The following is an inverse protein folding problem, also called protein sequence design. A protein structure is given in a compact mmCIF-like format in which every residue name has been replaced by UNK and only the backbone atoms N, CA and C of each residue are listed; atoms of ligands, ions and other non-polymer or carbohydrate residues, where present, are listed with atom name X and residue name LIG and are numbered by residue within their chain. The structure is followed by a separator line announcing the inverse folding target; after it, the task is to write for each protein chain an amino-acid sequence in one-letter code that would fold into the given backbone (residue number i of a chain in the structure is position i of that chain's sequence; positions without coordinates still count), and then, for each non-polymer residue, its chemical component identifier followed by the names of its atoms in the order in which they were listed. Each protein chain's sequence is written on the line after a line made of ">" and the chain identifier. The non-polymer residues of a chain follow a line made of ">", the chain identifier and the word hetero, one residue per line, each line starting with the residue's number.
data_IF_612126625717
#
_entry.id   IF_612126625717
#
_cell.length_a   1.000
_cell.length_b   1.000
_cell.length_c   1.000
_cell.angle_alpha   90.00
_cell.angle_beta   90.00
_cell.angle_gamma   90.00
#
_symmetry.space_group_name_H-M   'P 1'
#
loop_
_entity.id
_entity.type
_entity.pdbx_description
1 polymer ?
#
# COMPACT_ATOMS: atom_id res chain seq x y z
N UNK A 1 -0.34 -13.25 -19.13
CA UNK A 1 0.39 -14.29 -18.07
C UNK A 1 0.80 -15.08 -18.41
N UNK A 2 0.82 -16.24 -19.52
CA UNK A 2 1.77 -17.10 -20.14
C UNK A 2 3.19 -16.57 -20.29
N UNK A 3 3.51 -15.38 -21.03
CA UNK A 3 4.59 -14.80 -21.50
C UNK A 3 5.06 -13.99 -20.47
N UNK A 4 4.66 -13.64 -19.27
CA UNK A 4 5.48 -13.39 -17.98
C UNK A 4 6.19 -14.53 -17.09
N UNK A 5 5.65 -15.47 -17.42
CA UNK A 5 6.25 -16.60 -16.68
C UNK A 5 7.02 -17.43 -17.66
N UNK A 6 7.29 -17.09 -18.80
CA UNK A 6 8.25 -17.56 -20.12
C UNK A 6 9.87 -16.64 -19.77
N UNK A 7 8.97 -15.60 -19.56
CA UNK A 7 10.53 -14.27 -18.91
C UNK A 7 10.97 -14.85 -17.83
N UNK A 8 10.12 -15.40 -16.50
CA UNK A 8 10.94 -15.84 -15.17
C UNK A 8 11.76 -17.19 -15.89
N UNK A 9 11.08 -17.97 -16.64
CA UNK A 9 11.70 -18.88 -17.26
C UNK A 9 13.03 -18.80 -17.48
N UNK A 10 13.03 -17.32 -18.59
CA UNK A 10 14.34 -17.35 -19.41
C UNK A 10 15.65 -16.54 -18.55
N UNK A 11 15.06 -15.53 -17.79
CA UNK A 11 16.32 -14.92 -17.12
C UNK A 11 16.86 -15.52 -15.23
N UNK A 12 17.91 -15.76 -15.49
CA UNK A 12 18.73 -16.24 -14.35
C UNK A 12 18.66 -15.28 -13.17
N UNK A 13 18.91 -13.92 -13.27
CA UNK A 13 18.49 -12.90 -12.22
C UNK A 13 17.14 -11.77 -12.20
N UNK A 14 16.36 -11.61 -11.52
CA UNK A 14 15.62 -11.06 -11.70
C UNK A 14 15.52 -9.90 -10.48
N UNK A 15 14.80 -8.66 -10.61
CA UNK A 15 14.96 -7.58 -9.65
C UNK A 15 13.36 -6.82 -9.19
N UNK A 16 12.80 -6.90 -8.31
CA UNK A 16 11.38 -6.33 -8.34
C UNK A 16 11.66 -5.38 -7.78
N UNK A 17 10.74 -4.45 -8.21
CA UNK A 17 10.49 -3.14 -7.61
C UNK A 17 8.51 -3.02 -7.62
N UNK A 18 8.95 -1.47 -7.10
CA UNK A 18 7.53 -1.06 -6.53
C UNK A 18 7.67 0.41 -6.59
N UNK A 19 6.21 0.96 -6.17
CA UNK A 19 6.00 2.48 -5.97
C UNK A 19 7.23 2.66 -4.60
N UNK A 20 7.33 4.05 -4.92
CA UNK A 20 7.75 4.96 -3.95
C UNK A 20 7.05 5.46 -2.38
N UNK A 21 7.47 4.92 -1.54
CA UNK A 21 6.52 5.22 -0.26
C UNK A 21 5.22 4.55 -0.04
N UNK A 22 6.22 3.40 0.20
CA UNK A 22 5.10 1.61 -0.48
C UNK A 22 3.97 1.09 0.97
N UNK A 23 3.08 1.02 0.64
CA UNK A 23 2.01 0.47 1.57
C UNK A 23 2.10 -0.89 1.85
N UNK A 24 1.21 -1.74 2.42
CA UNK A 24 1.07 -3.17 2.39
C UNK A 24 1.41 -3.74 1.13
N UNK A 25 0.38 -3.65 0.34
CA UNK A 25 0.01 -4.31 -1.40
C UNK A 25 1.34 -4.10 -1.66
N UNK A 26 2.23 -2.95 -1.97
CA UNK A 26 3.77 -2.80 -2.29
C UNK A 26 4.54 -3.54 -2.14
N UNK A 27 4.60 -3.93 -0.65
CA UNK A 27 5.59 -4.86 -0.30
C UNK A 27 5.12 -6.39 -0.04
N UNK A 28 3.77 -6.70 0.51
CA UNK A 28 3.34 -7.86 0.08
C UNK A 28 3.72 -8.51 -1.29
N UNK A 29 3.18 -8.19 -2.16
CA UNK A 29 2.72 -8.10 -3.86
C UNK A 29 4.41 -8.82 -4.15
N UNK A 30 5.27 -7.83 -3.43
CA UNK A 30 6.94 -7.98 -3.73
C UNK A 30 7.62 -9.26 -3.40
N UNK A 31 7.75 -9.11 -1.98
CA UNK A 31 8.04 -10.48 -1.07
C UNK A 31 7.29 -11.55 -1.32
N UNK A 32 5.98 -11.06 -1.73
CA UNK A 32 4.70 -12.88 -2.34
C UNK A 32 5.54 -13.17 -3.65
N UNK A 33 5.91 -12.08 -4.69
CA UNK A 33 6.47 -12.48 -6.16
C UNK A 33 8.37 -13.05 -5.67
N UNK A 34 8.72 -12.60 -4.63
CA UNK A 34 10.27 -13.05 -4.29
C UNK A 34 9.95 -14.50 -4.04
N UNK A 35 9.22 -14.35 -3.04
CA UNK A 35 9.45 -15.65 -2.64
C UNK A 35 8.81 -16.90 -3.64
N UNK A 36 7.89 -16.84 -4.49
CA UNK A 36 7.22 -17.49 -4.66
C UNK A 36 8.30 -18.04 -6.25
N UNK A 37 9.13 -17.13 -6.68
CA UNK A 37 10.26 -17.20 -8.18
C UNK A 37 11.43 -18.01 -7.52
N UNK A 38 11.44 -17.71 -5.71
CA UNK A 38 12.65 -18.53 -5.27
C UNK A 38 12.50 -20.10 -4.93
N UNK A 39 11.17 -20.24 -4.47
CA UNK A 39 10.69 -21.52 -4.05
C UNK A 39 10.38 -21.94 -5.21
N UNK A 40 10.42 -21.57 -6.47
CA UNK A 40 9.92 -22.25 -8.10
C UNK A 40 11.51 -22.60 -8.48
N UNK A 41 12.42 -21.72 -8.57
CA UNK A 41 13.63 -21.78 -9.21
C UNK A 41 14.83 -21.35 -7.78
N UNK A 42 15.24 -22.34 -6.91
CA UNK A 42 16.23 -21.99 -5.86
C UNK A 42 17.59 -21.70 -6.46
N UNK A 43 17.81 -21.98 -8.04
CA UNK A 43 19.10 -21.80 -8.05
C UNK A 43 18.99 -19.79 -9.14
N UNK A 44 17.96 -19.45 -9.43
CA UNK A 44 17.67 -17.72 -9.76
C UNK A 44 18.09 -16.80 -8.26
N UNK A 45 18.72 -16.09 -9.08
CA UNK A 45 18.79 -14.72 -7.79
C UNK A 45 17.54 -13.85 -8.11
N UNK A 46 16.89 -13.53 -7.32
CA UNK A 46 15.56 -12.38 -6.72
C UNK A 46 15.76 -11.83 -5.90
N UNK A 47 15.45 -10.38 -6.04
CA UNK A 47 15.97 -9.23 -5.53
C UNK A 47 14.36 -8.93 -5.38
N UNK A 48 14.52 -8.05 -3.92
CA UNK A 48 13.21 -6.91 -3.76
C UNK A 48 13.90 -5.98 -3.57
N UNK A 49 13.57 -4.65 -3.73
CA UNK A 49 14.50 -3.44 -3.92
C UNK A 49 13.85 -1.93 -3.51
N UNK A 50 14.03 -0.86 -2.92
CA UNK A 50 13.32 0.04 -2.95
C UNK A 50 13.40 0.51 -1.45
N UNK A 51 12.90 2.07 -0.95
CA UNK A 51 12.68 2.93 0.31
C UNK A 51 11.68 1.93 1.01
N UNK A 52 11.84 1.54 2.53
CA UNK A 52 11.48 0.75 3.40
C UNK A 52 10.56 1.28 4.16
N UNK A 53 9.33 1.23 4.68
CA UNK A 53 8.69 1.50 5.38
C UNK A 53 7.97 0.95 6.66
N UNK A 54 9.17 1.50 7.80
CA UNK A 54 9.19 0.80 9.09
C UNK A 54 7.91 0.37 9.01
N UNK A 55 6.41 0.42 9.45
CA UNK A 55 4.90 0.45 9.55
C UNK A 55 4.81 -1.32 9.21
N UNK A 56 5.53 -1.73 7.61
CA UNK A 56 5.54 -2.82 7.20
C UNK A 56 6.52 -3.97 7.00
N UNK A 57 7.53 -3.23 7.77
CA UNK A 57 8.78 -4.53 8.21
C UNK A 57 8.40 -5.91 8.43
N UNK A 58 7.10 -6.31 9.16
CA UNK A 58 6.41 -7.52 9.45
C UNK A 58 6.36 -8.61 8.20
N UNK A 59 6.25 -8.07 6.66
CA UNK A 59 5.66 -8.00 5.95
C UNK A 59 7.40 -8.99 4.99
N UNK A 60 8.09 -7.88 5.09
CA UNK A 60 9.78 -8.49 4.80
C UNK A 60 10.58 -7.15 4.32
N UNK A 61 11.75 -7.46 4.36
CA UNK A 61 12.71 -5.77 4.22
C UNK A 61 13.57 -6.12 2.62
N UNK A 62 13.89 -5.51 1.83
CA UNK A 62 14.74 -5.26 1.04
C UNK A 62 15.46 -5.76 0.66
N UNK A 63 16.43 -5.96 -0.19
CA UNK A 63 17.70 -6.38 -0.33
C UNK A 63 18.36 -5.05 -0.97
N UNK A 64 19.84 -5.62 -0.80
CA UNK A 64 21.06 -4.34 -1.01
C UNK A 64 21.11 -5.08 -2.66
N UNK A 65 20.87 -4.08 -3.90
CA UNK A 65 21.44 -4.62 -4.92
C UNK A 65 22.61 -3.42 -5.60
N UNK A 66 23.95 -4.27 -6.71
CA UNK A 66 24.49 -3.44 -7.29
C UNK A 66 24.06 -3.24 -8.74
N UNK A 67 24.71 -1.74 -9.15
CA UNK A 67 24.17 -1.81 -10.60
C UNK A 67 24.81 -2.99 -11.45
N UNK A 68 25.97 -3.33 -11.07
CA UNK A 68 26.32 -5.03 -12.26
C UNK A 68 24.93 -5.66 -11.97
N UNK A 69 24.05 -5.90 -10.69
CA UNK A 69 23.43 -6.88 -10.90
C UNK A 69 21.90 -6.66 -11.59
N UNK A 70 21.67 -5.64 -12.08
CA UNK A 70 21.06 -5.38 -13.54
C UNK A 70 21.30 -5.92 -14.73
N UNK A 71 22.69 -5.89 -14.91
CA UNK A 71 23.42 -6.11 -15.69
C UNK A 71 22.26 -7.79 -16.41
N UNK A 72 21.98 -8.08 -17.81
CA UNK A 72 21.03 -9.15 -18.33
C UNK A 72 19.95 -9.69 -16.99
N UNK A 73 19.46 -8.45 -16.31
CA UNK A 73 18.26 -9.14 -15.24
C UNK A 73 16.88 -8.81 -15.83
N UNK A 74 16.05 -9.56 -15.38
CA UNK A 74 14.80 -8.77 -15.90
C UNK A 74 14.31 -8.25 -14.58
N UNK A 75 13.54 -6.89 -15.37
CA UNK A 75 13.18 -5.77 -14.20
C UNK A 75 11.29 -6.25 -13.82
N UNK A 76 11.00 -6.27 -12.93
CA UNK A 76 9.72 -6.78 -12.83
C UNK A 76 9.07 -5.36 -11.83
N UNK A 77 8.16 -4.59 -12.57
CA UNK A 77 7.90 -3.56 -11.32
C UNK A 77 6.11 -3.80 -11.04
N UNK A 78 5.71 -3.79 -9.86
CA UNK A 78 4.60 -4.35 -9.43
C UNK A 78 4.09 -2.72 -8.62
N UNK A 79 2.73 -2.40 -8.67
CA UNK A 79 1.79 -2.34 -7.92
C UNK A 79 2.02 -0.38 -7.98
N UNK A 80 2.54 -0.42 -9.24
CA UNK A 80 3.11 1.14 -9.59
C UNK A 80 2.28 1.52 -11.16
N UNK A 81 1.40 2.50 -10.98
CA UNK A 81 0.18 2.98 -11.78
C UNK A 81 1.26 4.01 -12.77
N UNK A 82 2.57 4.86 -13.00
CA UNK A 82 3.05 5.83 -13.43
C UNK A 82 4.21 5.51 -13.18
N UNK A 83 5.12 5.37 -14.11
CA UNK A 83 6.87 5.22 -13.95
C UNK A 83 7.44 6.03 -13.18
N UNK A 84 7.00 7.27 -13.18
CA UNK A 84 7.52 8.57 -11.80
C UNK A 84 7.27 8.02 -10.43
N UNK A 85 6.63 6.89 -10.02
CA UNK A 85 6.66 6.21 -8.74
C UNK A 85 7.28 5.44 -8.54
N UNK A 86 7.81 4.80 -9.76
CA UNK A 86 8.99 3.95 -8.74
C UNK A 86 10.07 3.98 -7.92
N UNK A 87 10.08 2.77 -7.04
CA UNK A 87 10.96 2.91 -5.86
C UNK A 87 12.53 2.56 -6.54
N UNK A 88 13.29 3.17 -6.54
CA UNK A 88 14.96 3.11 -7.05
C UNK A 88 14.90 3.49 -8.65
N UNK A 89 15.50 4.35 -8.70
CA UNK A 89 15.33 5.04 -10.73
C UNK A 89 16.29 3.79 -11.09
N UNK A 90 16.82 2.88 -10.62
CA UNK A 90 17.81 1.61 -11.57
C UNK A 90 16.70 1.08 -12.26
N UNK A 91 15.55 0.67 -12.61
CA UNK A 91 14.45 0.14 -12.82
C UNK A 91 15.01 -0.50 -14.57
N UNK A 92 15.31 0.68 -14.66
CA UNK A 92 15.69 0.99 -16.75
C UNK A 92 17.10 0.59 -16.53
N UNK A 93 17.81 -0.18 -15.46
CA UNK A 93 18.76 -0.68 -16.30
C UNK A 93 18.98 -2.54 -16.74
N UNK A 94 17.79 -3.25 -16.09
CA UNK A 94 17.22 -4.77 -17.15
C UNK A 94 17.48 -4.50 -18.07
N UNK A 95 17.81 -5.79 -18.48
CA UNK A 95 17.49 -6.32 -19.85
C UNK A 95 15.70 -6.17 -20.51
N UNK A 96 15.24 -6.27 -19.94
CA UNK A 96 13.71 -6.60 -20.07
C UNK A 96 12.86 -6.21 -18.53
N UNK A 97 12.16 -5.09 -19.04
CA UNK A 97 10.82 -4.76 -17.95
C UNK A 97 9.28 -5.19 -18.53
N UNK A 98 9.37 -5.81 -16.56
CA UNK A 98 7.54 -6.43 -16.94
C UNK A 98 7.17 -5.73 -15.73
N UNK A 99 6.11 -4.80 -16.15
CA UNK A 99 4.89 -4.12 -15.46
C UNK A 99 3.59 -5.25 -14.29
N UNK A 100 3.45 -5.45 -13.58
CA UNK A 100 2.34 -5.82 -13.11
C UNK A 100 1.51 -4.86 -12.02
N UNK A 101 0.34 -4.65 -12.87
CA UNK A 101 -0.48 -3.61 -11.34
C UNK A 101 -1.87 -3.95 -11.39
N UNK A 102 -2.63 -3.15 -10.61
CA UNK A 102 -4.45 -3.44 -10.35
C UNK A 102 -4.69 -1.65 -10.73
N UNK A 103 -4.13 -0.89 -10.69
CA UNK A 103 -4.59 0.48 -11.11
C UNK A 103 -5.07 0.90 -12.09
N UNK A 104 -5.89 1.53 -12.66
CA UNK A 104 -6.29 2.42 -13.74
C UNK A 104 -5.12 3.17 -13.62
N UNK A 105 -4.45 3.32 -14.96
CA UNK A 105 -3.71 3.99 -15.56
C UNK A 105 -3.66 4.78 -16.73
N UNK A 106 -3.59 6.05 -17.19
CA UNK A 106 -3.84 6.71 -17.73
C UNK A 106 -2.25 6.27 -19.21
N UNK A 107 -1.56 5.64 -18.75
CA UNK A 107 -0.17 5.38 -19.40
C UNK A 107 0.74 4.17 -19.45
N UNK A 108 0.59 3.34 -19.93
CA UNK A 108 1.83 2.14 -20.23
C UNK A 108 3.02 2.37 -19.86
N UNK A 109 4.22 1.22 -19.41
CA UNK A 109 5.58 1.70 -19.37
C UNK A 109 5.94 0.03 -19.39
N UNK A 110 7.07 -0.24 -19.76
CA UNK A 110 7.81 -1.18 -19.54
C UNK A 110 7.53 -2.30 -21.20
N UNK A 111 8.58 -3.47 -21.30
CA UNK A 111 8.43 -4.07 -22.59
C UNK A 111 7.11 -5.11 -22.41
N UNK A 112 6.85 -5.59 -21.05
CA UNK A 112 5.68 -6.39 -20.85
C UNK A 112 4.88 -5.81 -20.10
N UNK A 113 3.38 -5.74 -20.54
CA UNK A 113 2.59 -4.98 -18.96
C UNK A 113 1.18 -5.86 -18.93
N UNK A 114 0.86 -6.21 -17.66
CA UNK A 114 -0.15 -6.80 -17.73
C UNK A 114 -0.89 -6.21 -16.04
N UNK A 115 -1.87 -5.24 -16.55
CA UNK A 115 -3.13 -4.57 -15.76
C UNK A 115 -4.26 -5.09 -15.67
N UNK A 116 -4.90 -5.42 -14.16
CA UNK A 116 -6.09 -5.85 -14.01
C UNK A 116 -6.59 -5.26 -12.84
N UNK A 117 -7.82 -4.23 -13.23
CA UNK A 117 -8.32 -3.80 -12.18
C UNK A 117 -9.29 -4.26 -11.32
N UNK A 118 -10.09 -5.50 -11.60
CA UNK A 118 -10.89 -6.48 -10.91
C UNK A 118 -9.88 -6.78 -9.67
N UNK A 119 -9.22 -6.74 -9.59
CA UNK A 119 -8.54 -7.55 -8.47
C UNK A 119 -8.53 -6.20 -7.43
N UNK A 120 -8.92 -6.24 -5.99
CA UNK A 120 -8.74 -5.55 -4.82
C UNK A 120 -7.19 -5.04 -4.42
N UNK A 121 -6.11 -5.87 -5.08
CA UNK A 121 -4.34 -5.27 -4.55
C UNK A 121 -3.64 -6.44 -5.67
N UNK A 122 -2.70 -5.55 -5.88
CA UNK A 122 -1.99 -6.33 -6.84
C UNK A 122 -1.40 -7.21 -6.30
N UNK A 123 -1.50 -7.74 -4.53
CA UNK A 123 -0.87 -8.67 -4.18
C UNK A 123 -2.06 -10.20 -4.70
N UNK A 124 -3.39 -9.41 -4.43
CA UNK A 124 -4.72 -10.65 -4.46
C UNK A 124 -4.04 -10.96 -6.26
N UNK A 125 -3.74 -10.15 -7.38
CA UNK A 125 -3.20 -10.68 -8.69
C UNK A 125 -1.98 -11.46 -8.79
N UNK A 126 -0.76 -11.03 -7.64
CA UNK A 126 0.11 -11.97 -7.47
C UNK A 126 -0.52 -13.72 -7.14
N UNK A 127 -0.83 -13.63 -5.82
CA UNK A 127 -1.86 -14.68 -5.64
C UNK A 127 -2.15 -15.26 -6.59
N UNK A 128 -3.01 -15.07 -6.94
CA UNK A 128 -3.49 -16.18 -8.41
C UNK A 128 -2.57 -16.26 -9.58
N UNK A 129 -2.23 -15.08 -10.31
CA UNK A 129 -0.94 -15.61 -10.59
C UNK A 129 0.08 -16.65 -10.48
N UNK A 130 0.38 -16.98 -9.40
CA UNK A 130 1.04 -17.90 -8.67
C UNK A 130 0.43 -19.15 -8.94
N UNK A 131 -0.99 -19.44 -8.59
CA UNK A 131 -1.72 -20.29 -8.31
C UNK A 131 -2.42 -21.02 -9.82
N UNK A 132 -2.36 -19.86 -10.74
CA UNK A 132 -2.74 -20.14 -12.17
C UNK A 132 -2.10 -20.56 -12.90
N UNK A 133 -0.70 -20.15 -12.33
CA UNK A 133 0.81 -21.40 -13.59
C UNK A 133 1.23 -21.80 -12.54
N UNK A 134 0.78 -22.58 -11.16
CA UNK A 134 1.32 -23.81 -10.92
C UNK A 134 2.70 -23.64 -10.09
N UNK A 135 3.08 -22.13 -9.55
CA UNK A 135 4.54 -21.63 -8.86
C UNK A 135 4.34 -22.23 -7.76
N UNK A 136 5.41 -22.74 -6.85
CA UNK A 136 5.62 -22.79 -5.76
C UNK A 136 5.36 -21.49 -4.88
N UNK A 137 5.11 -21.23 -3.63
CA UNK A 137 5.16 -20.72 -2.34
C UNK A 137 5.42 -21.11 -0.87
N UNK A 138 6.05 -19.96 -0.26
CA UNK A 138 6.82 -20.35 1.18
C UNK A 138 5.89 -19.74 1.91
N UNK A 139 5.44 -20.24 3.22
CA UNK A 139 4.13 -19.79 3.68
C UNK A 139 5.05 -18.45 4.53
N UNK A 140 6.02 -18.01 4.14
CA UNK A 140 6.39 -16.26 4.19
C UNK A 140 6.30 -15.31 2.97
N UNK A 141 6.27 -15.89 1.41
CA UNK A 141 5.60 -15.42 0.98
C UNK A 141 4.09 -15.12 0.80
N UNK A 142 3.14 -16.15 1.40
CA UNK A 142 1.56 -16.47 1.42
C UNK A 142 1.25 -15.40 2.47
N UNK A 143 2.19 -15.17 3.71
CA UNK A 143 1.69 -14.20 4.79
C UNK A 143 2.10 -13.01 4.51
N UNK A 144 3.00 -12.36 3.23
CA UNK A 144 3.43 -11.73 2.51
C UNK A 144 1.73 -10.92 1.64
N UNK A 145 1.73 -12.11 0.85
CA UNK A 145 0.54 -11.43 -0.54
C UNK A 145 -0.72 -11.36 1.12
N UNK A 146 -1.23 -12.56 1.85
CA UNK A 146 -2.19 -11.81 2.76
C UNK A 146 -2.23 -10.34 2.93
N UNK A 147 -1.00 -9.81 4.06
CA UNK A 147 -0.95 -8.58 4.45
C UNK A 147 -1.16 -7.47 3.24
N UNK A 148 -0.77 -7.88 1.97
CA UNK A 148 -1.00 -7.03 0.89
C UNK A 148 -2.42 -6.87 0.79
N UNK A 149 -2.94 -8.05 0.75
CA UNK A 149 -4.83 -8.60 0.40
C UNK A 149 -5.27 -7.45 1.51
N UNK A 150 -4.67 -7.60 2.46
CA UNK A 150 -5.50 -7.04 3.83
C UNK A 150 -5.38 -5.65 3.89
N UNK A 151 -4.30 -5.26 3.59
CA UNK A 151 -4.37 -3.35 3.67
C UNK A 151 -5.30 -3.06 2.84
N UNK A 152 -4.75 -3.03 1.29
CA UNK A 152 -5.60 -2.71 -0.04
C UNK A 152 -7.26 -3.18 0.04
N UNK A 153 -7.79 -4.19 0.55
CA UNK A 153 -8.95 -4.35 1.06
C UNK A 153 -10.05 -3.85 2.21
N UNK A 154 -9.03 -3.08 3.10
CA UNK A 154 -9.20 -2.25 4.01
C UNK A 154 -9.34 -3.51 4.74
N UNK A 155 -9.20 -4.61 5.06
CA UNK A 155 -9.75 -6.06 5.90
C UNK A 155 -10.97 -6.70 5.68
N UNK A 156 -10.80 -6.52 4.24
CA UNK A 156 -12.24 -7.00 3.24
C UNK A 156 -13.45 -6.01 3.20
N UNK A 157 -13.39 -4.81 3.77
CA UNK A 157 -14.30 -4.06 3.71
C UNK A 157 -14.67 -3.07 2.75
N UNK A 158 -13.50 -2.89 1.57
CA UNK A 158 -14.02 -1.93 0.52
C UNK A 158 -15.15 -2.87 -0.60
N UNK A 159 -15.26 -2.20 -1.29
CA UNK A 159 -15.92 -2.59 -2.52
C UNK A 159 -15.36 -3.68 -3.73
N UNK A 160 -14.40 -3.29 -3.56
CA UNK A 160 -13.14 -3.54 -4.36
C UNK A 160 -13.11 -5.55 -4.11
N UNK A 161 -13.57 -5.99 -2.74
CA UNK A 161 -13.25 -7.21 -2.61
C UNK A 161 -14.63 -8.17 -3.17
N UNK A 162 -13.85 -9.15 -3.61
CA UNK A 162 -14.94 -9.79 -4.11
C UNK A 162 -15.06 -11.78 -4.13
N UNK A 163 -16.05 -12.38 -4.26
CA UNK A 163 -15.48 -13.58 -3.92
C UNK A 163 -14.38 -14.29 -4.41
N UNK A 164 -14.08 -13.65 -5.51
CA UNK A 164 -12.57 -14.32 -5.87
C UNK A 164 -11.21 -14.05 -4.65
N UNK A 165 -11.56 -13.01 -4.34
CA UNK A 165 -10.68 -12.52 -3.35
C UNK A 165 -10.51 -13.39 -2.05
N UNK A 166 -12.13 -14.00 -1.44
CA UNK A 166 -11.70 -15.40 -0.45
C UNK A 166 -11.50 -16.60 -0.29
N UNK A 167 -11.85 -17.02 -2.28
CA UNK A 167 -10.72 -17.90 -2.73
C UNK A 167 -9.28 -18.32 -2.57
N UNK A 168 -9.00 -16.87 -3.27
CA UNK A 168 -7.73 -16.35 -3.29
C UNK A 168 -6.86 -16.48 -2.02
N UNK A 169 -7.74 -15.98 -0.65
CA UNK A 169 -7.30 -15.78 0.67
C UNK A 169 -7.34 -17.43 1.44
N UNK A 170 -8.37 -18.17 1.19
CA UNK A 170 -8.36 -19.18 1.55
C UNK A 170 -7.02 -20.40 0.89
N UNK A 171 -7.25 -20.18 -0.49
CA UNK A 171 -5.74 -20.28 -1.05
C UNK A 171 -4.35 -20.68 -0.27
N UNK A 172 -3.97 -19.06 0.17
CA UNK A 172 -3.08 -18.50 1.47
C UNK A 172 -3.10 -19.14 2.38
N UNK A 173 -3.85 -19.41 3.08
CA UNK A 173 -4.00 -19.72 4.55
C UNK A 173 -3.94 -20.95 4.19
N UNK A 174 -3.52 -21.71 3.29
CA UNK A 174 -2.98 -23.88 3.33
C UNK A 174 -1.77 -23.49 3.78
N UNK A 175 -1.07 -22.82 3.73
CA UNK A 175 0.39 -22.37 4.34
C UNK A 175 0.37 -22.19 5.43
N UNK A 176 -0.18 -22.06 6.36
CA UNK A 176 -0.32 -22.53 7.47
C UNK A 176 0.47 -21.22 8.48
N UNK A 177 0.90 -19.60 7.59
CA UNK A 177 0.81 -18.74 8.71
C UNK A 177 -0.02 -18.16 9.52
N UNK A 178 -0.04 -17.24 10.68
CA UNK A 178 -1.05 -17.14 11.48
C UNK A 178 -1.48 -15.27 10.45
N UNK A 179 -2.70 -15.47 10.35
CA UNK A 179 -3.26 -14.14 10.39
C UNK A 179 -3.48 -13.40 11.08
N UNK A 180 -3.13 -13.81 13.03
CA UNK A 180 -3.52 -13.33 13.85
C UNK A 180 -1.85 -12.35 13.81
N UNK A 181 -1.24 -12.68 13.68
CA UNK A 181 0.18 -12.05 13.76
C UNK A 181 0.53 -10.91 12.66
N UNK A 182 -0.01 -11.40 11.15
CA UNK A 182 -0.20 -10.27 10.57
C UNK A 182 -1.02 -9.22 11.22
N UNK A 183 -2.49 -8.85 11.70
CA UNK A 183 -3.37 -8.59 12.06
C UNK A 183 -2.97 -7.09 13.38
N UNK A 184 -2.39 -7.81 14.71
CA UNK A 184 -1.79 -7.77 15.64
C UNK A 184 -0.57 -6.73 14.96
N UNK A 185 0.57 -6.87 13.98
CA UNK A 185 1.21 -6.03 13.46
C UNK A 185 0.90 -4.94 12.85
N UNK A 186 -0.08 -4.82 11.86
CA UNK A 186 -1.01 -3.98 11.04
C UNK A 186 -1.85 -3.38 11.99
N UNK A 187 -2.08 -3.43 13.25
CA UNK A 187 -3.47 -2.79 13.84
C UNK A 187 -2.24 -2.60 15.54
N UNK A 188 -1.15 -2.24 15.84
CA UNK A 188 -0.17 -2.20 17.01
C UNK A 188 -0.38 -0.48 16.59
N UNK A 189 -0.56 -0.01 17.60
CA UNK A 189 -1.01 1.83 17.75
C UNK A 189 -0.10 2.12 19.34
N UNK A 190 1.24 2.64 19.03
CA UNK A 190 1.55 3.25 20.43
C UNK A 190 0.22 3.98 21.33
N UNK A 191 0.77 3.85 22.78
CA UNK A 191 -0.21 4.10 23.60
C UNK A 191 -0.42 5.87 23.66
N UNK A 192 0.60 6.53 23.01
CA UNK A 192 0.57 7.99 23.44
C UNK A 192 -0.31 8.31 21.99
N UNK A 193 -0.13 7.72 21.03
CA UNK A 193 -0.94 7.77 19.73
C UNK A 193 -2.86 7.38 20.02
N UNK A 194 -2.95 6.63 20.74
CA UNK A 194 -4.51 6.12 21.40
C UNK A 194 -4.37 7.02 22.25
N UNK A 195 -4.18 8.27 23.01
CA UNK A 195 -4.43 8.98 23.91
C UNK A 195 -4.77 10.22 23.10
N UNK A 196 -4.01 10.68 22.16
CA UNK A 196 -4.05 11.59 21.43
C UNK A 196 -4.98 11.64 20.97
N UNK A 197 -5.23 10.40 20.22
CA UNK A 197 -6.67 10.05 19.24
C UNK A 197 -7.97 10.44 20.68
N UNK A 198 -7.86 9.69 21.57
CA UNK A 198 -9.03 10.17 22.56
C UNK A 198 -9.20 11.54 22.75
N UNK A 199 -8.28 12.04 22.79
CA UNK A 199 -8.34 14.05 23.05
C UNK A 199 -9.24 14.54 21.56
N UNK A 200 -8.40 14.18 20.76
CA UNK A 200 -9.18 14.37 19.36
C UNK A 200 -10.68 14.12 18.81
N UNK A 201 -11.03 12.97 19.64
CA UNK A 201 -12.30 12.13 19.65
C UNK A 201 -13.38 13.33 20.55
N UNK A 202 -12.72 13.68 21.58
CA UNK A 202 -13.80 14.48 22.71
C UNK A 202 -13.31 15.86 22.10
N UNK A 203 -12.48 16.27 20.81
CA UNK A 203 -12.45 17.69 20.85
C UNK A 203 -13.10 18.07 19.69
N UNK A 204 -13.80 17.18 18.97
CA UNK A 204 -14.22 17.47 17.22
C UNK A 204 -15.70 18.31 17.95
N UNK A 205 -16.56 19.01 17.32
CA UNK A 205 -17.71 20.36 17.33
C UNK A 205 -18.41 19.47 16.07
N UNK A 206 -19.48 19.71 15.64
CA UNK A 206 -20.69 19.06 14.57
C UNK A 206 -21.53 20.64 14.77
N UNK A 207 -21.36 21.11 13.20
CA UNK A 207 -22.80 21.92 12.85
C UNK A 207 -23.87 21.69 12.90
N UNK A 208 -24.84 22.42 12.72
CA UNK A 208 -25.85 22.36 12.47
C UNK A 208 -26.46 21.43 11.43
N UNK A 209 -25.79 21.18 10.57
CA UNK A 209 -26.06 20.45 9.54
C UNK A 209 -25.15 18.88 9.67
N UNK A 210 -24.77 18.57 10.49
CA UNK A 210 -23.98 17.79 11.04
C UNK A 210 -22.74 17.30 10.42
N UNK A 211 -21.97 18.43 9.86
CA UNK A 211 -20.47 18.39 9.82
C UNK A 211 -19.87 18.41 10.84
N UNK A 212 -18.63 17.16 10.94
CA UNK A 212 -18.19 17.17 12.08
C UNK A 212 -16.62 18.10 11.24
N UNK A 213 -16.00 18.71 12.72
CA UNK A 213 -14.70 19.27 12.15
C UNK A 213 -13.68 19.50 13.83
N UNK A 214 -12.10 19.36 13.80
CA UNK A 214 -11.49 19.92 14.05
C UNK A 214 -11.10 20.48 14.06
N UNK A 215 -10.37 21.47 15.18
CA UNK A 215 -9.45 22.86 14.93
C UNK A 215 -8.50 22.36 15.69
N UNK A 216 -6.81 22.52 15.26
CA UNK A 216 -5.62 22.34 16.42
C UNK A 216 -4.98 23.46 15.68
N UNK A 217 -4.58 24.48 17.00
CA UNK A 217 -3.53 25.48 16.66
C UNK A 217 -2.21 25.44 16.74
N UNK A 218 -1.19 25.97 16.12
CA UNK A 218 -0.28 25.53 16.53
C UNK A 218 0.73 25.40 17.79
N UNK A 219 0.38 25.71 18.71
CA UNK A 219 0.55 25.43 19.98
C UNK A 219 0.19 23.96 20.23
N UNK A 220 -1.03 23.69 20.35
CA UNK A 220 -1.44 22.57 20.20
C UNK A 220 -0.67 21.33 19.58
N UNK A 221 -0.63 21.62 18.73
CA UNK A 221 0.98 20.30 17.79
C UNK A 221 2.23 20.44 18.22
N UNK A 222 2.30 21.95 18.79
CA UNK A 222 3.65 22.16 19.70
C UNK A 222 3.09 21.22 21.16
N UNK A 223 2.50 21.20 21.28
CA UNK A 223 2.43 20.63 22.60
C UNK A 223 2.06 18.98 22.63
N UNK A 224 1.20 18.47 21.85
CA UNK A 224 1.54 17.15 21.92
C UNK A 224 2.90 16.67 21.15
N UNK A 225 3.77 17.25 20.78
CA UNK A 225 5.54 16.61 20.30
C UNK A 225 5.62 15.35 19.36
N UNK A 226 4.40 16.01 18.44
CA UNK A 226 4.13 15.07 16.97
C UNK A 226 4.56 16.40 16.43
N UNK A 227 4.32 15.15 14.78
CA UNK A 227 4.48 16.00 13.72
C UNK A 227 2.81 16.57 12.95
N UNK A 228 3.53 17.74 12.09
CA UNK A 228 1.49 18.05 12.32
C UNK A 228 0.90 17.45 10.80
N UNK A 229 1.26 16.31 10.47
CA UNK A 229 0.63 15.30 9.40
C UNK A 229 -0.08 14.13 10.52
N UNK A 230 0.80 13.76 11.40
CA UNK A 230 0.19 13.27 12.37
C UNK A 230 -0.84 14.00 12.89
N UNK A 231 -1.12 15.29 13.67
CA UNK A 231 -1.83 16.11 13.70
C UNK A 231 -2.93 15.69 12.76
N UNK A 232 -2.46 16.17 11.74
CA UNK A 232 -3.58 16.86 10.76
C UNK A 232 -4.28 15.40 9.79
N UNK A 233 -3.62 14.56 9.13
CA UNK A 233 -4.07 13.76 8.80
C UNK A 233 -4.34 12.57 9.12
N UNK A 234 -3.12 12.18 10.18
CA UNK A 234 -3.52 10.75 11.12
C UNK A 234 -4.96 10.99 11.63
N UNK A 235 -5.24 12.06 12.14
CA UNK A 235 -6.57 12.12 13.33
C UNK A 235 -7.69 12.76 12.72
N UNK A 236 -8.06 12.55 10.76
CA UNK A 236 -9.19 13.29 10.00
C UNK A 236 -10.01 12.30 10.63
N UNK A 237 -9.68 11.00 10.24
CA UNK A 237 -10.94 9.71 10.60
C UNK A 237 -11.18 9.58 12.05
N UNK A 238 -11.05 10.19 13.12
CA UNK A 238 -11.34 9.89 14.46
C UNK A 238 -12.83 10.23 14.48
N UNK A 239 -13.46 11.28 13.04
CA UNK A 239 -14.66 11.45 12.96
C UNK A 239 -15.73 10.87 12.05
N UNK A 240 -14.79 9.50 11.56
CA UNK A 240 -15.60 8.69 10.64
C UNK A 240 -16.24 7.34 11.25
N UNK A 241 -17.41 7.04 10.55
CA UNK A 241 -18.26 6.22 10.83
C UNK A 241 -19.19 6.67 11.99
N UNK A 242 -19.28 7.73 12.21
CA UNK A 242 -20.22 8.65 12.86
C UNK A 242 -22.00 8.30 12.20
N UNK A 243 -22.86 7.99 13.01
CA UNK A 243 -24.40 8.12 12.51
C UNK A 243 -24.56 9.16 12.17
N UNK A 244 -25.20 9.58 10.96
CA UNK A 244 -25.20 11.05 10.27
C UNK A 244 -24.63 12.10 10.53
N UNK A 245 -23.01 11.71 10.29
CA UNK A 245 -21.99 12.33 9.60
C UNK A 245 -21.37 12.00 8.32
N UNK A 246 -21.86 12.69 7.60
CA UNK A 246 -21.45 12.52 6.10
C UNK A 246 -20.12 13.41 5.55
N UNK A 247 -19.84 14.03 6.47
CA UNK A 247 -18.50 14.85 5.82
C UNK A 247 -17.86 15.33 6.95
N UNK A 248 -16.60 15.19 7.31
CA UNK A 248 -15.75 15.85 8.17
C UNK A 248 -14.34 16.55 8.16
N UNK A 249 -13.94 17.40 8.51
CA UNK A 249 -12.91 18.48 8.40
C UNK A 249 -11.93 18.53 9.36
N UNK A 250 -10.55 18.09 9.53
CA UNK A 250 -9.64 18.68 10.47
C UNK A 250 -8.73 19.81 9.79
N UNK A 251 -8.91 20.92 10.33
CA UNK A 251 -8.09 22.09 10.35
C UNK A 251 -6.56 21.81 11.81
N UNK A 252 -5.51 21.87 10.84
CA UNK A 252 -4.06 22.06 11.67
C UNK A 252 -3.33 23.08 11.27
N UNK A 253 -3.11 24.30 12.17
CA UNK A 253 -2.06 25.22 11.65
C UNK A 253 -0.39 24.53 12.05
N UNK A 254 0.26 24.56 10.80
CA UNK A 254 1.29 24.06 10.48
C UNK A 254 2.63 25.15 11.97
N UNK A 255 3.23 24.68 12.68
CA UNK A 255 4.07 25.24 13.65
C UNK A 255 5.09 25.99 13.02
N UNK A 256 5.26 25.56 11.88
CA UNK A 256 6.59 26.05 11.07
C UNK A 256 6.51 26.99 10.12
N UNK A 257 5.34 27.52 9.42
CA UNK A 257 5.37 28.36 8.58
C UNK A 257 3.72 29.13 8.66
N UNK A 258 2.92 28.38 9.62
CA UNK A 258 1.65 29.62 10.13
C UNK A 258 0.44 28.84 8.86
N UNK A 259 0.49 28.23 8.44
CA UNK A 259 -0.24 27.71 7.41
C UNK A 259 -1.61 26.56 8.12
N UNK A 260 -2.43 26.55 7.34
CA UNK A 260 -3.37 25.91 7.93
C UNK A 260 -3.51 24.58 6.82
N UNK A 261 -3.35 23.35 7.25
CA UNK A 261 -3.88 21.89 7.11
C UNK A 261 -5.21 22.01 6.95
N UNK A 262 -6.16 21.43 5.77
CA UNK A 262 -7.43 21.20 5.76
C UNK A 262 -7.48 19.66 5.20
N UNK A 263 -7.67 18.99 6.03
CA UNK A 263 -7.76 17.35 5.64
C UNK A 263 -9.62 17.13 5.05
N UNK A 264 -9.96 17.17 4.32
CA UNK A 264 -11.33 16.87 3.89
C UNK A 264 -11.73 15.51 3.92
N UNK A 265 -12.87 14.92 4.11
CA UNK A 265 -12.77 13.71 4.19
C UNK A 265 -14.90 13.37 3.86
N UNK A 266 -15.60 12.28 3.18
CA UNK A 266 -16.28 12.61 2.86
C UNK A 266 -16.84 10.98 2.99
N UNK A 267 -17.96 10.44 3.20
CA UNK A 267 -17.98 8.91 3.54
C UNK A 267 -19.81 8.75 2.26
N UNK A 268 -20.57 9.49 1.63
CA UNK A 268 -21.21 9.62 0.51
C UNK A 268 -20.73 10.74 -0.56
N UNK A 269 -21.04 12.16 -0.11
CA UNK A 269 -20.74 13.02 -0.88
C UNK A 269 -19.41 13.48 -1.86
N UNK A 270 -19.46 13.60 -3.03
CA UNK A 270 -18.34 14.42 -3.40
C UNK A 270 -17.76 16.02 -2.95
N UNK A 271 -16.62 15.48 -2.38
CA UNK A 271 -16.07 16.73 -1.72
C UNK A 271 -14.57 17.53 -2.65
N UNK A 272 -14.49 17.24 -3.48
CA UNK A 272 -13.54 17.83 -4.55
C UNK A 272 -13.64 19.51 -5.15
N UNK A 273 -14.87 19.37 -5.45
CA UNK A 273 -15.33 20.92 -5.59
C UNK A 273 -15.30 21.77 -4.70
N UNK A 274 -15.34 21.44 -3.41
CA UNK A 274 -14.84 22.31 -1.95
C UNK A 274 -13.23 22.49 -1.84
N UNK A 275 -12.47 21.32 -2.15
CA UNK A 275 -11.10 21.46 -1.90
C UNK A 275 -10.72 22.46 -3.00
N UNK A 276 -10.99 22.21 -4.42
CA UNK A 276 -10.35 23.03 -5.19
C UNK A 276 -10.89 24.58 -5.54
N UNK A 277 -12.17 24.70 -5.20
CA UNK A 277 -12.95 26.28 -4.52
C UNK A 277 -11.01 27.24 -3.71
N UNK A 278 -10.44 25.77 -2.82
CA UNK A 278 -9.19 26.81 -1.86
C UNK A 278 -8.48 26.15 -1.96
N UNK A 279 -8.14 25.64 -3.74
CA UNK A 279 -6.69 25.72 -4.01
C UNK A 279 -5.94 24.54 -3.56
N UNK A 280 -6.93 23.43 -2.90
CA UNK A 280 -6.49 21.96 -3.18
C UNK A 280 -7.18 21.50 -4.09
N UNK A 281 -7.55 19.87 -3.96
CA UNK A 281 -8.03 18.78 -4.49
C UNK A 281 -8.08 17.64 -3.95
#
# INVERSE_FOLDING_TARGET
>A
MRKIVSKFEEYGTIIIHRHSRPDGDAIGSQIGLKEALQATWPGKRVFAVGDENGKFSFIGGMDEVRDEDYKGALVVVLDTAEESLISDGRYGQGEFLVKIDHHFSGSSFGDLEYVDTSYESCAGLIADFIFENGLQLTPKGARALFAGIVTDSGRFRYDSVTPKTFETVAKLLKYGFSMMEVYNNLYLEDLELVKLRAEFVTKFRLTENNVAYIMTTAAEVKDYGIDVFTASRGMVNVMSGIRGVDVWVNFTEDPGNGAVLAEIRSSKLNINEIAVKYGGG
#
